data_IF_747155987771
#
_entry.id   IF_747155987771
#
_cell.length_a   1.000
_cell.length_b   1.000
_cell.length_c   1.000
_cell.angle_alpha   90.00
_cell.angle_beta   90.00
_cell.angle_gamma   90.00
#
_symmetry.space_group_name_H-M   'P 1'
#
loop_
_entity.id
_entity.type
_entity.pdbx_description
1 polymer ?
#
# COMPACT_ATOMS: atom_id res chain seq x y z
N UNK A 1 -35.86 59.30 7.01
CA UNK A 1 -37.31 59.09 7.61
C UNK A 1 -36.64 58.06 8.98
N UNK A 2 -37.03 58.55 10.01
CA UNK A 2 -37.41 57.67 11.19
C UNK A 2 -36.92 56.57 11.25
N UNK A 3 -35.77 56.04 12.13
CA UNK A 3 -36.04 56.13 13.84
C UNK A 3 -37.00 54.74 14.43
N UNK A 4 -36.61 53.85 15.01
CA UNK A 4 -36.83 53.63 16.29
C UNK A 4 -36.04 52.64 16.98
N UNK A 5 -35.05 52.19 18.24
CA UNK A 5 -35.34 52.90 19.32
C UNK A 5 -34.68 51.79 20.51
N UNK A 6 -34.24 52.53 21.56
CA UNK A 6 -33.26 51.56 22.90
C UNK A 6 -34.03 50.85 23.74
N UNK A 7 -33.71 49.86 24.58
CA UNK A 7 -33.08 50.32 25.81
C UNK A 7 -32.98 49.05 26.90
N UNK A 8 -31.86 48.82 27.29
CA UNK A 8 -30.84 49.44 28.44
C UNK A 8 -31.60 48.19 30.11
N UNK A 9 -30.77 47.68 30.41
CA UNK A 9 -30.65 47.20 31.56
C UNK A 9 -29.48 46.87 32.79
N UNK A 10 -28.98 47.65 33.57
CA UNK A 10 -27.62 47.38 34.05
C UNK A 10 -27.32 47.36 35.49
N UNK A 11 -26.86 46.33 35.87
CA UNK A 11 -25.91 45.97 37.13
C UNK A 11 -25.89 46.01 38.54
N UNK A 12 -25.07 45.97 39.33
CA UNK A 12 -24.65 44.49 40.37
C UNK A 12 -24.63 44.60 41.52
N UNK A 13 -23.70 44.60 42.94
CA UNK A 13 -23.70 44.47 43.90
C UNK A 13 -24.15 43.32 45.05
N UNK A 14 -22.99 42.42 45.71
CA UNK A 14 -21.75 43.39 46.68
C UNK A 14 -21.08 42.16 47.31
N UNK A 15 -19.87 42.32 47.48
CA UNK A 15 -19.29 41.25 48.31
C UNK A 15 -19.28 41.89 49.37
N UNK A 16 -19.22 40.58 50.48
CA UNK A 16 -18.67 41.04 52.09
C UNK A 16 -17.67 39.80 52.53
N UNK A 17 -16.73 40.49 53.63
CA UNK A 17 -15.97 39.39 53.71
C UNK A 17 -16.09 39.16 55.42
N UNK A 18 -14.82 38.47 55.92
CA UNK A 18 -14.88 38.39 57.83
C UNK A 18 -15.31 36.77 58.20
N UNK A 19 -15.07 36.35 59.29
CA UNK A 19 -13.60 36.12 59.93
C UNK A 19 -14.06 35.24 61.05
N UNK A 20 -13.13 34.27 61.72
CA UNK A 20 -12.48 33.95 62.70
C UNK A 20 -13.43 32.58 63.33
N UNK A 21 -12.91 31.44 63.60
CA UNK A 21 -13.07 30.71 64.68
C UNK A 21 -13.70 30.35 65.84
N UNK A 22 -13.59 29.04 66.64
CA UNK A 22 -14.02 28.97 68.04
C UNK A 22 -13.44 27.29 67.60
N UNK A 23 -12.45 26.70 68.41
CA UNK A 23 -12.36 25.41 69.02
C UNK A 23 -13.67 25.45 69.93
N UNK A 24 -14.22 23.51 70.23
CA UNK A 24 -14.52 22.83 71.16
C UNK A 24 -14.26 21.29 70.58
N UNK A 25 -13.20 20.77 71.48
CA UNK A 25 -13.26 19.33 72.00
C UNK A 25 -14.21 18.33 72.38
N UNK A 26 -14.93 17.51 72.04
CA UNK A 26 -15.35 16.02 72.72
C UNK A 26 -14.85 15.11 72.10
N UNK A 27 -14.54 14.14 73.21
CA UNK A 27 -13.62 12.88 73.12
C UNK A 27 -14.75 11.78 73.11
N UNK A 28 -15.07 10.81 71.79
CA UNK A 28 -15.67 9.55 72.10
C UNK A 28 -14.86 8.35 71.66
N UNK A 29 -14.24 8.02 72.00
CA UNK A 29 -13.73 6.40 72.19
C UNK A 29 -14.79 5.34 71.44
N UNK A 30 -14.49 5.14 70.39
CA UNK A 30 -15.10 3.75 69.66
C UNK A 30 -13.84 2.77 69.53
N UNK A 31 -14.14 1.55 69.43
CA UNK A 31 -13.29 0.48 69.93
C UNK A 31 -13.39 -0.52 68.27
N UNK A 32 -11.61 -0.45 68.18
CA UNK A 32 -11.52 -1.43 67.69
C UNK A 32 -11.52 -2.72 66.73
N UNK A 33 -12.09 -2.23 65.40
CA UNK A 33 -12.97 -3.36 64.52
C UNK A 33 -12.68 -2.58 63.01
N UNK A 34 -11.52 -2.56 62.27
CA UNK A 34 -11.41 -2.72 60.82
C UNK A 34 -9.70 -2.08 60.74
N UNK A 35 -8.40 -2.89 60.74
CA UNK A 35 -7.37 -2.36 60.47
C UNK A 35 -6.94 -3.05 59.45
N UNK A 36 -7.66 -3.78 58.07
CA UNK A 36 -7.24 -4.25 57.23
C UNK A 36 -7.54 -3.52 55.72
N UNK A 37 -7.97 -2.49 56.05
CA UNK A 37 -8.86 -1.35 54.93
C UNK A 37 -8.54 -0.36 54.31
N UNK A 38 -7.19 0.49 55.04
CA UNK A 38 -6.88 1.76 55.00
C UNK A 38 -5.47 1.85 54.56
N UNK A 39 -4.31 1.13 54.25
CA UNK A 39 -3.34 1.17 53.61
C UNK A 39 -3.23 0.89 51.99
N UNK A 40 -4.59 0.57 51.63
CA UNK A 40 -4.30 0.50 49.97
C UNK A 40 -5.29 1.69 49.33
N UNK A 41 -5.58 2.93 50.01
CA UNK A 41 -6.06 4.01 49.90
C UNK A 41 -5.24 5.53 49.83
N UNK A 42 -4.10 5.46 50.73
CA UNK A 42 -3.03 6.09 50.69
C UNK A 42 -1.80 6.09 49.59
N UNK A 43 -1.89 4.69 48.66
CA UNK A 43 -0.96 4.51 47.60
C UNK A 43 -1.47 5.21 46.64
N UNK A 44 -2.78 5.98 46.21
CA UNK A 44 -3.40 6.25 44.86
C UNK A 44 -3.83 7.93 44.93
N UNK A 45 -2.84 8.43 45.70
CA UNK A 45 -3.44 10.49 45.25
C UNK A 45 -1.52 11.04 45.69
N UNK A 46 -0.91 10.26 45.57
CA UNK A 46 0.58 11.06 44.66
C UNK A 46 1.58 10.78 43.77
N UNK A 47 0.75 10.76 42.35
CA UNK A 47 1.89 10.30 41.03
C UNK A 47 1.05 11.50 40.51
N UNK A 48 0.95 12.69 40.98
CA UNK A 48 0.84 14.39 39.22
C UNK A 48 1.82 14.96 39.95
N UNK A 49 2.53 14.58 39.24
CA UNK A 49 3.56 16.12 38.60
C UNK A 49 5.12 15.50 38.81
N UNK A 50 5.65 14.45 38.62
CA UNK A 50 7.08 14.46 38.29
C UNK A 50 7.31 14.74 36.85
N UNK A 51 8.00 15.98 36.69
CA UNK A 51 8.38 16.76 35.57
C UNK A 51 9.40 15.20 35.16
N UNK A 52 9.07 14.77 33.86
CA UNK A 52 9.14 13.53 33.09
C UNK A 52 10.44 14.42 32.47
N UNK A 53 12.25 14.39 33.33
CA UNK A 53 13.04 14.23 32.17
C UNK A 53 13.43 13.72 30.93
N UNK A 54 13.02 14.39 29.43
CA UNK A 54 13.33 14.27 28.70
C UNK A 54 14.22 12.32 28.71
N UNK A 55 14.14 11.68 27.99
CA UNK A 55 14.09 10.42 28.14
C UNK A 55 15.16 10.57 26.64
N UNK A 56 15.94 10.71 26.04
CA UNK A 56 16.41 10.75 24.72
C UNK A 56 16.08 8.98 24.34
N UNK A 57 15.35 9.18 23.59
CA UNK A 57 15.03 7.74 22.78
C UNK A 57 15.72 7.34 21.70
N UNK A 58 16.98 6.60 22.44
CA UNK A 58 17.48 5.53 21.67
C UNK A 58 17.23 5.10 20.67
N UNK A 59 17.29 5.45 19.47
CA UNK A 59 16.43 5.42 18.50
C UNK A 59 16.70 3.58 17.94
N UNK A 60 15.31 2.55 18.04
CA UNK A 60 15.52 1.50 17.97
C UNK A 60 16.49 0.44 16.59
N UNK A 61 17.54 0.09 17.00
CA UNK A 61 18.31 -0.44 15.66
C UNK A 61 17.36 -0.94 14.51
N UNK A 62 17.82 -0.61 13.27
CA UNK A 62 17.70 -1.55 11.99
C UNK A 62 17.02 -2.52 12.46
N UNK A 63 15.43 -2.83 12.50
CA UNK A 63 15.13 -3.97 11.71
C UNK A 63 15.79 -4.31 10.62
N UNK A 64 16.59 -5.90 10.13
CA UNK A 64 16.67 -6.33 9.09
C UNK A 64 15.68 -6.32 7.87
N UNK A 65 16.08 -6.14 6.93
CA UNK A 65 14.77 -6.27 5.92
C UNK A 65 14.39 -7.58 5.79
N UNK A 66 13.34 -7.87 5.20
CA UNK A 66 12.68 -9.56 5.45
C UNK A 66 13.93 -10.29 4.82
N UNK A 67 14.74 -10.97 4.86
CA UNK A 67 15.32 -11.74 3.74
C UNK A 67 14.65 -12.80 2.49
N UNK A 68 13.44 -12.36 2.67
CA UNK A 68 12.61 -13.47 1.57
C UNK A 68 12.86 -13.30 0.16
N UNK A 69 13.35 -11.94 -0.13
CA UNK A 69 13.91 -12.02 -2.23
C UNK A 69 15.45 -11.11 -2.00
N UNK A 70 16.08 -11.33 -2.86
CA UNK A 70 17.24 -10.55 -2.80
C UNK A 70 17.28 -9.84 -3.63
N UNK A 71 16.83 -7.91 -2.62
CA UNK A 71 16.85 -6.86 -3.54
C UNK A 71 18.06 -6.31 -3.83
N UNK A 72 17.99 -5.97 -5.45
CA UNK A 72 19.53 -5.67 -5.56
C UNK A 72 20.41 -4.75 -5.09
N UNK A 73 19.06 -3.75 -3.99
CA UNK A 73 19.90 -2.34 -3.88
C UNK A 73 19.61 -2.16 -2.42
N UNK A 74 19.70 -3.28 -1.42
CA UNK A 74 19.80 -3.12 -0.05
C UNK A 74 19.98 -1.90 0.44
N UNK A 75 20.92 -1.56 0.36
CA UNK A 75 21.98 -0.01 0.90
C UNK A 75 21.32 1.11 0.89
N UNK A 76 20.75 1.27 -0.67
CA UNK A 76 19.68 1.81 -1.15
C UNK A 76 18.56 2.33 -0.75
N UNK A 77 17.88 1.35 -0.67
CA UNK A 77 16.49 0.83 -0.30
C UNK A 77 16.50 1.33 1.14
N UNK A 78 17.43 1.07 1.84
CA UNK A 78 17.60 1.15 3.44
C UNK A 78 17.52 2.23 4.47
N UNK A 79 18.26 3.51 3.07
CA UNK A 79 18.42 5.06 3.43
C UNK A 79 17.30 5.65 3.10
N UNK A 80 17.14 4.96 1.75
CA UNK A 80 15.86 5.53 1.33
C UNK A 80 14.57 5.17 2.60
N UNK A 81 14.17 4.11 3.03
CA UNK A 81 13.54 3.88 4.30
C UNK A 81 13.79 4.54 5.70
N UNK A 82 14.89 5.03 5.94
CA UNK A 82 15.33 5.62 6.68
C UNK A 82 14.83 7.09 6.49
N UNK A 83 15.14 7.68 5.57
CA UNK A 83 14.59 9.08 4.86
C UNK A 83 13.02 9.35 5.27
N UNK A 84 11.82 7.78 4.47
CA UNK A 84 10.88 7.96 5.05
C UNK A 84 10.53 7.85 6.14
N UNK A 85 10.95 7.03 7.24
CA UNK A 85 10.92 7.26 8.60
C UNK A 85 10.57 8.64 9.25
N UNK A 86 11.51 9.56 9.06
CA UNK A 86 11.95 10.78 9.26
C UNK A 86 10.61 11.09 9.26
N UNK A 87 9.58 11.34 8.10
CA UNK A 87 8.58 11.69 7.55
C UNK A 87 7.73 11.27 7.70
N UNK A 88 7.21 9.97 8.57
CA UNK A 88 6.30 9.82 9.29
C UNK A 88 5.76 10.55 10.25
N UNK A 89 4.16 10.79 10.39
CA UNK A 89 3.82 11.19 11.31
C UNK A 89 3.19 10.79 12.55
N UNK A 90 2.79 11.16 13.78
CA UNK A 90 2.38 10.78 15.20
C UNK A 90 0.88 9.61 14.91
N UNK A 91 0.25 10.15 13.44
CA UNK A 91 -0.78 9.41 12.80
C UNK A 91 -0.32 8.11 12.68
N UNK A 92 0.75 8.02 11.96
CA UNK A 92 0.91 6.71 11.53
C UNK A 92 1.18 7.03 10.00
N UNK A 93 0.41 8.24 9.06
CA UNK A 93 0.77 8.59 7.96
C UNK A 93 1.83 8.87 7.32
N UNK A 94 2.21 9.58 6.37
CA UNK A 94 3.59 9.94 5.85
C UNK A 94 3.14 11.69 5.41
N UNK A 95 4.11 12.28 5.81
CA UNK A 95 3.52 13.87 4.48
C UNK A 95 4.69 13.56 3.35
N UNK A 96 4.06 13.23 2.51
CA UNK A 96 4.64 12.75 1.13
C UNK A 96 5.48 14.29 0.58
N UNK A 97 4.55 15.17 0.93
CA UNK A 97 5.02 16.57 0.20
C UNK A 97 5.82 17.68 0.86
N UNK A 98 5.66 17.95 1.97
CA UNK A 98 6.41 18.47 3.41
C UNK A 98 5.70 19.47 3.96
N UNK A 99 4.06 19.43 3.81
CA UNK A 99 3.46 20.11 4.14
C UNK A 99 3.18 19.99 5.82
N UNK A 100 3.36 19.52 6.96
CA UNK A 100 3.51 18.93 7.57
C UNK A 100 2.36 18.34 8.09
N UNK A 101 1.51 17.65 7.34
CA UNK A 101 0.21 16.55 7.33
C UNK A 101 0.33 15.60 6.20
N UNK A 102 0.35 14.63 7.09
CA UNK A 102 -0.02 13.30 6.41
C UNK A 102 -1.03 13.12 5.19
N UNK A 103 -0.73 12.66 4.26
CA UNK A 103 -1.54 12.64 3.33
C UNK A 103 -2.02 10.77 2.44
N UNK A 104 -3.15 10.63 2.56
CA UNK A 104 -4.06 9.19 2.12
C UNK A 104 -2.88 8.47 0.96
N UNK A 105 -2.99 9.57 -0.11
CA UNK A 105 -2.59 9.14 -1.42
C UNK A 105 -1.02 8.55 -1.05
N UNK A 106 -0.01 9.42 -0.77
CA UNK A 106 1.27 9.13 -0.71
C UNK A 106 1.52 7.97 0.79
N UNK A 107 0.57 7.64 1.51
CA UNK A 107 0.52 6.65 2.87
C UNK A 107 0.08 5.63 2.22
N UNK A 108 -0.53 5.47 0.98
CA UNK A 108 -1.29 4.48 0.39
C UNK A 108 0.05 4.01 -0.74
N UNK A 109 0.87 4.49 -1.08
CA UNK A 109 1.97 4.46 -1.82
C UNK A 109 3.18 3.73 -1.34
N UNK A 110 3.12 4.70 -0.39
CA UNK A 110 4.49 4.08 0.65
C UNK A 110 3.94 2.71 0.66
N UNK A 111 3.02 1.84 1.14
CA UNK A 111 2.51 0.86 1.83
C UNK A 111 2.50 0.11 0.54
N UNK A 112 2.34 0.00 -0.89
CA UNK A 112 2.97 -0.47 -2.13
C UNK A 112 4.78 -0.37 -1.99
N UNK A 113 5.25 0.66 -1.99
CA UNK A 113 6.60 0.75 -2.18
C UNK A 113 7.38 -0.39 -0.98
N UNK A 114 7.16 -0.26 0.05
CA UNK A 114 7.37 -1.52 1.11
C UNK A 114 7.29 -2.58 0.67
N UNK A 115 6.10 -3.15 0.23
CA UNK A 115 5.56 -4.38 -0.09
C UNK A 115 6.46 -4.76 -1.66
N UNK A 116 6.33 -3.94 -2.11
CA UNK A 116 7.64 -3.95 -3.53
C UNK A 116 9.34 -4.11 -3.16
N UNK A 117 9.61 -3.93 -2.08
CA UNK A 117 11.18 -3.71 -1.71
C UNK A 117 11.02 -4.59 -0.75
N UNK A 118 10.24 -5.44 -0.42
CA UNK A 118 10.00 -6.72 0.90
C UNK A 118 10.31 -5.82 1.87
N UNK A 119 9.86 -4.46 2.67
CA UNK A 119 9.83 -3.98 3.77
C UNK A 119 8.83 -4.06 4.48
N UNK A 120 8.66 -5.46 5.69
CA UNK A 120 7.60 -5.58 6.70
C UNK A 120 6.17 -4.35 6.65
N UNK A 121 5.00 -3.81 6.32
CA UNK A 121 4.72 -2.74 6.94
C UNK A 121 4.73 -2.02 8.30
N UNK A 122 3.97 -3.45 8.74
CA UNK A 122 4.06 -3.61 10.33
C UNK A 122 5.38 -2.87 10.87
N UNK A 123 6.35 -3.13 10.22
CA UNK A 123 7.82 -2.74 10.83
C UNK A 123 8.09 -1.31 10.79
N UNK A 124 6.95 -0.28 9.74
CA UNK A 124 7.32 1.20 9.30
C UNK A 124 6.14 1.39 10.93
N UNK A 125 6.11 1.53 11.81
CA UNK A 125 5.24 1.85 13.15
C UNK A 125 6.11 3.19 13.38
N UNK A 126 4.98 3.95 13.24
CA UNK A 126 5.53 5.62 14.75
C UNK A 126 5.70 5.21 15.98
N UNK A 127 6.57 6.06 16.69
CA UNK A 127 7.03 6.09 18.33
C UNK A 127 5.66 5.70 19.13
N UNK A 128 4.98 6.56 18.55
CA UNK A 128 3.16 6.90 18.60
C UNK A 128 2.28 5.45 18.73
N UNK A 129 2.98 4.47 18.01
CA UNK A 129 2.14 3.13 18.14
C UNK A 129 1.14 2.90 16.96
N UNK A 130 1.65 4.13 16.10
CA UNK A 130 0.60 3.97 14.41
C UNK A 130 1.09 3.38 13.77
N UNK A 131 0.64 2.90 12.82
CA UNK A 131 1.74 2.28 11.40
C UNK A 131 0.60 3.09 9.95
N UNK A 132 1.15 2.87 9.15
CA UNK A 132 0.37 3.47 7.79
C UNK A 132 -0.67 2.55 7.85
N UNK A 133 -1.19 1.87 7.82
CA UNK A 133 -2.41 0.95 7.64
C UNK A 133 -3.65 1.28 8.82
N UNK A 134 -3.18 1.63 9.67
CA UNK A 134 -3.80 2.67 10.93
C UNK A 134 -4.30 4.34 10.51
N UNK A 135 -3.43 5.06 10.02
CA UNK A 135 -3.70 6.54 9.50
C UNK A 135 -4.74 5.70 8.13
N UNK A 136 -4.76 5.16 7.23
CA UNK A 136 -5.48 4.46 5.97
C UNK A 136 -6.66 3.96 6.44
N UNK A 137 -6.72 3.55 7.53
CA UNK A 137 -7.61 3.16 7.91
C UNK A 137 -8.81 4.34 8.34
N UNK A 138 -8.29 5.06 9.39
CA UNK A 138 -8.60 6.15 9.68
C UNK A 138 -9.27 7.27 8.92
N UNK A 139 -9.05 7.36 8.06
CA UNK A 139 -8.94 8.56 6.87
C UNK A 139 -9.93 7.77 5.82
N UNK A 140 -10.21 6.56 5.66
CA UNK A 140 -11.00 6.04 4.48
C UNK A 140 -11.29 6.27 3.97
N UNK A 141 -12.78 6.77 4.83
CA UNK A 141 -13.97 7.37 4.38
C UNK A 141 -13.96 8.63 3.64
N UNK A 142 -13.16 9.31 4.07
CA UNK A 142 -13.19 10.77 3.12
C UNK A 142 -12.36 11.23 2.50
N UNK A 143 -11.61 9.82 2.34
CA UNK A 143 -10.71 9.70 1.39
C UNK A 143 -11.53 9.21 -0.33
N UNK A 144 -12.12 8.67 -0.24
CA UNK A 144 -12.89 7.54 -0.96
C UNK A 144 -14.26 8.04 -1.47
N UNK A 145 -14.68 8.85 -0.65
CA UNK A 145 -16.12 9.23 -0.97
C UNK A 145 -15.93 10.94 -0.95
N UNK A 146 -16.15 11.29 -2.04
CA UNK A 146 -16.54 12.78 -2.55
C UNK A 146 -17.42 13.35 -1.41
N UNK A 147 -17.03 14.84 -0.39
CA UNK A 147 -17.76 15.50 0.18
C UNK A 147 -18.20 14.94 1.42
N UNK A 148 -17.33 13.67 2.05
CA UNK A 148 -17.64 12.46 2.82
C UNK A 148 -19.04 11.57 3.04
N UNK A 149 -19.42 11.79 1.70
CA UNK A 149 -20.72 10.82 1.58
C UNK A 149 -21.04 9.45 1.61
N UNK A 150 -21.27 8.48 2.22
CA UNK A 150 -21.15 7.72 2.15
C UNK A 150 -22.38 6.77 1.66
N UNK A 151 -22.18 7.07 0.00
CA UNK A 151 -22.95 6.97 -1.50
C UNK A 151 -22.42 6.76 -2.64
N UNK A 152 -22.52 5.60 -2.93
CA UNK A 152 -22.25 4.41 -4.05
C UNK A 152 -22.09 5.64 -5.13
N UNK A 153 -22.79 6.24 -5.65
CA UNK A 153 -22.22 7.82 -6.63
C UNK A 153 -21.56 8.64 -6.17
N UNK A 154 -20.88 8.65 -5.03
CA UNK A 154 -19.66 9.48 -4.44
C UNK A 154 -18.57 8.80 -4.28
N UNK A 155 -18.76 7.51 -4.62
CA UNK A 155 -17.56 6.84 -4.47
C UNK A 155 -16.52 7.28 -5.70
N UNK A 156 -14.86 7.16 -5.05
CA UNK A 156 -14.19 7.82 -6.29
C UNK A 156 -13.16 6.64 -6.41
N UNK A 157 -13.75 6.33 -7.89
CA UNK A 157 -12.99 4.51 -8.08
C UNK A 157 -11.32 4.23 -8.36
N UNK A 158 -10.63 5.80 -8.81
CA UNK A 158 -9.31 5.45 -8.75
C UNK A 158 -8.78 5.60 -7.80
N UNK A 159 -9.43 6.50 -6.05
CA UNK A 159 -8.89 6.35 -5.11
C UNK A 159 -8.64 5.22 -4.32
N UNK A 160 -10.06 4.75 -4.04
CA UNK A 160 -10.73 3.18 -4.05
C UNK A 160 -9.69 2.21 -4.04
N UNK A 161 -9.09 2.10 -5.26
CA UNK A 161 -8.37 1.17 -6.10
C UNK A 161 -7.21 1.18 -5.52
N UNK A 162 -6.49 2.28 -5.60
CA UNK A 162 -5.03 2.77 -4.91
C UNK A 162 -5.35 1.95 -3.19
N UNK A 163 -6.18 2.52 -2.51
CA UNK A 163 -6.41 2.12 -0.89
C UNK A 163 -6.61 0.19 -1.10
N UNK A 164 -7.13 0.17 -2.00
CA UNK A 164 -7.29 -1.29 -2.18
C UNK A 164 -5.96 -2.32 -2.40
N UNK A 165 -5.11 -1.69 -2.98
CA UNK A 165 -3.94 -2.10 -3.50
C UNK A 165 -2.78 -2.24 -2.44
N UNK A 166 -3.16 -0.76 -1.59
CA UNK A 166 -2.45 -0.61 -0.53
C UNK A 166 -2.47 -1.58 0.78
N UNK A 167 -3.51 -1.97 0.42
CA UNK A 167 -4.28 -2.54 1.59
C UNK A 167 -3.89 -4.34 1.38
N UNK A 168 -4.39 -4.85 0.07
CA UNK A 168 -3.72 -5.84 -0.25
C UNK A 168 -1.95 -6.22 0.30
N UNK A 169 -1.33 -4.79 -0.39
CA UNK A 169 0.08 -4.89 -0.27
C UNK A 169 0.51 -5.20 1.20
N UNK A 170 -0.31 -4.71 2.18
CA UNK A 170 0.10 -4.57 3.86
C UNK A 170 -0.43 -5.93 3.88
N UNK A 171 -1.32 -6.58 3.54
CA UNK A 171 -1.46 -7.72 4.05
C UNK A 171 -3.11 -7.64 4.86
N UNK A 172 -3.76 -6.64 4.97
CA UNK A 172 -5.04 -6.29 5.36
C UNK A 172 -5.94 -6.96 4.65
N UNK A 173 -7.17 -6.82 5.42
CA UNK A 173 -8.39 -7.49 4.65
C UNK A 173 -8.97 -6.63 4.16
N UNK A 174 -9.12 -6.48 2.52
CA UNK A 174 -9.59 -5.59 1.91
C UNK A 174 -11.29 -5.74 2.51
N UNK A 175 -12.35 -6.77 2.72
CA UNK A 175 -13.74 -6.97 2.92
C UNK A 175 -13.52 -5.92 4.20
N UNK A 176 -13.06 -6.05 5.01
CA UNK A 176 -13.56 -5.22 6.50
C UNK A 176 -12.29 -4.02 6.42
N UNK A 177 -11.69 -3.64 5.74
CA UNK A 177 -11.08 -2.40 6.32
C UNK A 177 -11.69 -0.97 6.53
N UNK A 178 -11.05 -0.53 7.87
CA UNK A 178 -11.68 0.86 8.08
C UNK A 178 -13.32 0.93 7.99
N UNK A 179 -13.54 -0.41 8.41
CA UNK A 179 -15.02 -0.42 8.13
C UNK A 179 -16.16 -0.83 6.89
N UNK A 180 -15.28 -0.70 5.95
CA UNK A 180 -15.71 -0.76 4.41
C UNK A 180 -15.19 -2.21 3.60
N UNK A 181 -15.92 -2.87 3.30
CA UNK A 181 -15.62 -3.66 1.89
C UNK A 181 -15.20 -3.12 0.79
N UNK A 182 -13.88 -2.68 0.18
CA UNK A 182 -13.26 -2.26 -0.43
C UNK A 182 -13.76 -3.00 -2.02
N UNK A 183 -13.16 -3.95 -1.69
CA UNK A 183 -13.62 -5.07 -3.35
C UNK A 183 -15.25 -4.92 -3.87
N UNK A 184 -15.95 -4.76 -2.69
CA UNK A 184 -17.31 -4.93 -3.02
C UNK A 184 -17.85 -3.40 -3.78
N UNK A 185 -17.59 -1.79 -2.75
CA UNK A 185 -17.64 -1.15 -2.96
C UNK A 185 -16.87 -0.50 -4.42
N UNK A 186 -15.66 -1.05 -5.01
CA UNK A 186 -15.34 -1.22 -6.51
C UNK A 186 -15.87 -1.68 -7.27
N UNK A 187 -16.41 -2.93 -6.84
CA UNK A 187 -16.83 -3.59 -8.45
C UNK A 187 -18.13 -2.99 -8.66
N UNK A 188 -19.00 -2.64 -7.28
CA UNK A 188 -20.26 -1.72 -7.94
C UNK A 188 -20.13 -0.26 -8.74
N UNK A 189 -19.07 0.15 -8.28
CA UNK A 189 -18.57 1.49 -9.84
C UNK A 189 -18.07 1.43 -11.25
N UNK A 190 -18.44 -0.38 -11.33
CA UNK A 190 -18.01 -0.77 -12.49
C UNK A 190 -19.52 -0.79 -13.44
N UNK A 191 -19.38 -0.44 -14.42
CA UNK A 191 -20.34 -0.55 -15.41
C UNK A 191 -20.04 -1.25 -16.92
N UNK A 192 -20.86 -2.52 -16.73
CA UNK A 192 -20.71 -3.11 -17.57
C UNK A 192 -20.83 -3.12 -19.54
N UNK A 193 -21.93 -1.95 -19.42
CA UNK A 193 -21.94 -1.51 -20.95
C UNK A 193 -20.77 -0.93 -21.74
N UNK A 194 -20.16 0.21 -20.35
CA UNK A 194 -19.20 0.74 -21.18
C UNK A 194 -17.83 0.37 -20.90
N UNK A 195 -17.47 -0.78 -19.70
CA UNK A 195 -15.83 -1.01 -19.30
C UNK A 195 -15.73 0.01 -18.47
N UNK A 196 -16.15 0.54 -17.85
CA UNK A 196 -16.07 1.78 -16.53
C UNK A 196 -16.24 1.83 -15.16
N UNK A 197 -15.08 1.45 -14.06
CA UNK A 197 -15.10 2.18 -13.12
C UNK A 197 -15.33 3.88 -13.16
N UNK A 198 -16.42 3.66 -12.98
CA UNK A 198 -17.03 5.04 -12.77
C UNK A 198 -18.26 5.12 -11.61
N UNK A 199 -18.27 6.89 -11.54
CA UNK A 199 -19.33 7.39 -10.49
C UNK A 199 -19.59 9.08 -11.13
N UNK A 200 -20.50 9.53 -10.21
CA UNK A 200 -20.69 11.01 -10.48
C UNK A 200 -19.83 12.27 -9.27
N UNK A 201 -19.33 11.09 -8.86
CA UNK A 201 -18.65 12.12 -7.51
C UNK A 201 -17.58 13.36 -8.45
N UNK A 202 -17.42 14.20 -7.60
CA UNK A 202 -16.28 15.39 -7.85
C UNK A 202 -16.12 15.73 -6.45
N UNK A 203 -14.72 15.69 -6.58
CA UNK A 203 -13.97 16.55 -5.47
C UNK A 203 -12.82 17.50 -5.88
N UNK A 204 -12.34 18.34 -5.09
CA UNK A 204 -11.88 19.80 -5.68
C UNK A 204 -10.52 19.11 -6.51
N UNK A 205 -9.74 18.15 -6.48
CA UNK A 205 -8.57 17.31 -7.39
C UNK A 205 -9.04 16.01 -7.66
N UNK A 206 -10.36 15.15 -7.49
CA UNK A 206 -10.08 13.84 -7.70
C UNK A 206 -11.91 13.85 -8.59
N UNK A 207 -12.14 13.21 -9.48
CA UNK A 207 -13.31 13.03 -10.00
C UNK A 207 -13.60 11.32 -9.78
N UNK A 208 -15.00 10.95 -10.09
CA UNK A 208 -15.29 9.68 -10.25
C UNK A 208 -15.46 9.17 -11.65
N UNK A 209 -15.17 10.14 -12.09
CA UNK A 209 -15.64 9.97 -13.76
C UNK A 209 -14.18 9.00 -14.65
N UNK A 210 -15.08 8.48 -15.62
CA UNK A 210 -13.77 7.42 -16.23
C UNK A 210 -13.12 8.18 -16.94
N UNK A 211 -11.62 7.76 -16.32
CA UNK A 211 -10.63 8.40 -17.27
C UNK A 211 -9.51 7.50 -17.39
N UNK A 212 -8.24 7.23 -17.81
CA UNK A 212 -7.34 5.88 -17.98
C UNK A 212 -6.63 5.84 -16.30
N UNK A 213 -6.51 7.26 -15.83
CA UNK A 213 -5.87 7.44 -14.74
C UNK A 213 -6.93 6.39 -13.06
N UNK A 214 -7.94 6.83 -13.30
CA UNK A 214 -8.70 5.98 -12.49
C UNK A 214 -9.46 4.77 -12.97
N UNK A 215 -9.31 4.47 -14.19
CA UNK A 215 -9.28 3.24 -14.27
C UNK A 215 -8.03 2.07 -14.38
N UNK A 216 -7.02 2.63 -14.48
CA UNK A 216 -5.89 2.03 -14.22
C UNK A 216 -6.10 2.00 -12.67
N UNK A 217 -6.10 2.64 -11.65
CA UNK A 217 -6.00 2.27 -10.39
C UNK A 217 -6.91 1.41 -9.83
N UNK A 218 -8.24 1.58 -10.42
CA UNK A 218 -9.01 0.52 -10.20
C UNK A 218 -8.68 -0.71 -10.41
N UNK A 219 -8.01 -0.99 -11.95
CA UNK A 219 -7.77 -2.23 -12.14
C UNK A 219 -6.55 -3.06 -11.05
N UNK A 220 -5.79 -1.57 -10.96
CA UNK A 220 -4.41 -1.94 -9.82
C UNK A 220 -4.78 -2.83 -8.60
N UNK A 221 -5.34 -2.14 -8.11
CA UNK A 221 -6.19 -2.59 -7.00
C UNK A 221 -6.78 -3.33 -6.74
N UNK A 222 -7.65 -4.04 -7.82
CA UNK A 222 -8.54 -5.43 -7.93
C UNK A 222 -7.59 -6.25 -7.94
N UNK A 223 -6.41 -6.35 -9.12
CA UNK A 223 -5.63 -7.38 -9.38
C UNK A 223 -4.61 -7.60 -7.70
N UNK A 224 -4.30 -6.45 -7.24
CA UNK A 224 -3.52 -6.50 -6.11
C UNK A 224 -4.62 -7.30 -5.20
N UNK A 225 -5.60 -6.93 -5.00
CA UNK A 225 -6.49 -8.04 -4.14
C UNK A 225 -6.51 -9.02 -4.77
N UNK A 226 -6.25 -10.06 -5.44
CA UNK A 226 -6.39 -11.11 -6.40
C UNK A 226 -7.89 -11.30 -6.83
N UNK A 227 -8.59 -10.07 -7.35
CA UNK A 227 -9.79 -10.48 -8.17
C UNK A 227 -9.68 -10.68 -9.35
N UNK A 228 -10.82 -11.08 -10.30
CA UNK A 228 -10.99 -11.29 -11.28
C UNK A 228 -10.73 -9.52 -12.26
N UNK A 229 -10.26 -9.19 -13.22
CA UNK A 229 -10.49 -7.87 -14.23
C UNK A 229 -11.79 -8.51 -15.51
N UNK A 230 -12.93 -7.90 -15.48
CA UNK A 230 -13.50 -8.04 -16.45
C UNK A 230 -13.44 -7.69 -17.61
N UNK A 231 -13.55 -8.36 -18.85
CA UNK A 231 -12.53 -8.09 -20.31
C UNK A 231 -12.60 -6.95 -20.62
N UNK A 232 -13.95 -6.24 -20.59
CA UNK A 232 -14.44 -4.95 -20.75
C UNK A 232 -13.67 -4.10 -20.41
N UNK A 233 -13.26 -4.06 -19.36
CA UNK A 233 -12.77 -2.68 -18.74
C UNK A 233 -11.03 -2.59 -19.19
N UNK A 234 -10.98 -3.71 -19.47
CA UNK A 234 -9.26 -3.93 -20.17
C UNK A 234 -9.37 -3.40 -21.58
N UNK A 235 -10.42 -3.73 -22.14
CA UNK A 235 -10.75 -3.20 -23.61
C UNK A 235 -11.18 -1.59 -23.60
N UNK A 236 -11.94 -0.70 -23.08
CA UNK A 236 -11.82 0.68 -22.61
C UNK A 236 -10.83 1.06 -22.09
N UNK A 237 -9.89 0.60 -21.78
CA UNK A 237 -8.76 0.94 -20.91
C UNK A 237 -8.11 1.11 -22.45
N UNK A 238 -7.79 0.29 -23.36
CA UNK A 238 -6.97 0.37 -24.50
C UNK A 238 -7.57 0.80 -25.57
N UNK A 239 -8.82 1.28 -25.37
CA UNK A 239 -9.19 2.20 -26.60
C UNK A 239 -9.18 3.94 -25.70
N UNK A 240 -8.39 4.36 -24.60
CA UNK A 240 -8.46 5.33 -25.06
C UNK A 240 -6.75 5.94 -24.69
N UNK A 241 -6.12 4.59 -25.19
CA UNK A 241 -4.78 5.18 -25.73
C UNK A 241 -4.66 6.23 -26.92
N UNK A 242 -3.97 6.63 -27.17
CA UNK A 242 -3.55 7.56 -28.30
C UNK A 242 -2.91 7.04 -29.36
N UNK A 243 -2.48 7.73 -30.16
CA UNK A 243 -2.07 7.70 -31.44
C UNK A 243 -0.73 7.29 -31.48
N UNK A 244 -0.05 8.12 -30.44
CA UNK A 244 1.59 7.57 -30.44
C UNK A 244 1.67 6.86 -28.79
N UNK A 245 1.16 6.20 -28.58
CA UNK A 245 0.60 5.07 -27.51
C UNK A 245 0.91 5.17 -26.56
N UNK A 246 0.71 6.48 -26.14
CA UNK A 246 0.73 6.91 -24.53
C UNK A 246 -0.85 6.89 -24.48
N UNK A 247 -1.31 7.07 -22.50
CA UNK A 247 -2.38 7.58 -22.53
C UNK A 247 -2.23 8.72 -21.79
N UNK A 248 -2.71 10.13 -22.09
CA UNK A 248 -2.44 11.24 -21.73
C UNK A 248 -1.55 11.95 -21.91
N UNK A 249 -0.81 11.19 -22.77
CA UNK A 249 0.84 12.01 -23.29
C UNK A 249 1.91 12.06 -22.14
N UNK A 250 1.48 11.44 -20.82
CA UNK A 250 2.15 11.40 -19.90
C UNK A 250 2.93 9.75 -19.72
N UNK A 251 3.79 9.70 -19.19
CA UNK A 251 5.08 8.67 -18.72
C UNK A 251 3.99 7.80 -17.50
N UNK A 252 3.87 8.56 -16.81
CA UNK A 252 3.34 8.12 -15.32
C UNK A 252 2.35 7.45 -15.28
N UNK A 253 0.86 8.07 -16.18
CA UNK A 253 -0.24 7.23 -16.59
C UNK A 253 0.05 6.21 -17.60
N UNK A 254 1.04 6.06 -18.36
CA UNK A 254 1.22 5.04 -19.24
C UNK A 254 2.08 3.80 -18.53
N UNK A 255 2.61 4.19 -17.64
CA UNK A 255 3.26 3.10 -16.91
C UNK A 255 1.69 2.84 -15.67
N UNK A 256 0.97 3.30 -15.61
CA UNK A 256 -0.85 2.88 -14.26
C UNK A 256 -0.99 2.04 -16.00
N UNK A 257 -1.35 2.49 -17.19
CA UNK A 257 -1.67 1.54 -17.80
C UNK A 257 -1.22 0.41 -18.07
N UNK A 258 0.19 0.04 -18.73
CA UNK A 258 0.94 -0.72 -18.86
C UNK A 258 0.94 -1.84 -17.70
N UNK A 259 1.05 -1.07 -16.15
CA UNK A 259 0.77 -2.32 -14.92
C UNK A 259 -0.66 -2.94 -15.03
N UNK A 260 -1.91 -1.92 -15.24
CA UNK A 260 -2.79 -2.39 -15.06
C UNK A 260 -3.47 -3.90 -15.82
N UNK A 261 -2.70 -2.90 -17.40
CA UNK A 261 -3.70 -4.42 -18.86
C UNK A 261 -3.00 -5.44 -18.41
N UNK A 262 -1.14 -5.11 -18.02
CA UNK A 262 -0.76 -6.53 -17.98
C UNK A 262 -1.31 -7.72 -16.24
N UNK A 263 -1.22 -7.10 -15.87
CA UNK A 263 -2.05 -7.34 -13.99
C UNK A 263 -2.63 -7.80 -14.59
N UNK A 264 -3.71 -7.02 -14.81
CA UNK A 264 -4.77 -8.27 -15.27
C UNK A 264 -5.18 -9.28 -15.98
N UNK A 265 -4.42 -9.81 -16.62
CA UNK A 265 -3.96 -10.94 -17.45
C UNK A 265 -4.80 -10.96 -18.83
N UNK A 266 -5.70 -10.20 -18.99
CA UNK A 266 -6.24 -10.14 -20.23
C UNK A 266 -5.71 -9.42 -21.67
N UNK A 267 -4.55 -9.23 -20.79
CA UNK A 267 -3.65 -8.53 -22.07
C UNK A 267 -2.10 -8.94 -22.48
N UNK A 268 -1.50 -9.72 -23.15
CA UNK A 268 -0.61 -10.29 -23.21
C UNK A 268 0.53 -9.00 -23.56
N UNK A 269 1.64 -9.30 -22.78
CA UNK A 269 3.17 -8.66 -23.20
C UNK A 269 3.41 -8.43 -25.12
N UNK A 270 3.07 -9.08 -25.61
CA UNK A 270 3.10 -8.74 -27.26
C UNK A 270 2.31 -8.05 -27.66
N UNK A 271 0.72 -7.98 -27.01
CA UNK A 271 -0.17 -7.27 -27.49
C UNK A 271 0.45 -5.46 -28.31
N UNK A 272 0.15 -5.57 -29.62
CA UNK A 272 0.18 -4.35 -29.85
C UNK A 272 0.09 -3.05 -29.00
N UNK A 273 -0.94 -2.76 -28.33
CA UNK A 273 -1.50 -1.36 -27.64
C UNK A 273 -0.07 -1.53 -26.54
N UNK A 274 0.54 -2.87 -26.45
CA UNK A 274 1.37 -3.21 -24.96
C UNK A 274 2.66 -2.75 -25.96
N UNK A 275 2.99 -3.07 -26.91
CA UNK A 275 4.41 -2.53 -27.58
C UNK A 275 4.46 -1.55 -28.32
N UNK A 276 3.41 -0.67 -28.65
CA UNK A 276 3.19 0.86 -28.91
C UNK A 276 3.26 2.01 -27.68
N UNK A 277 2.82 1.61 -26.50
CA UNK A 277 3.44 2.04 -25.20
C UNK A 277 4.50 2.23 -24.80
N UNK A 278 5.35 0.96 -25.02
CA UNK A 278 6.03 0.86 -24.76
C UNK A 278 7.67 1.37 -25.68
N UNK A 279 7.08 1.47 -26.91
CA UNK A 279 7.59 2.35 -27.79
C UNK A 279 8.04 3.54 -27.32
N UNK A 280 6.58 4.33 -26.65
CA UNK A 280 6.45 5.49 -26.50
C UNK A 280 7.48 5.98 -24.98
N UNK A 281 7.73 4.95 -23.86
CA UNK A 281 8.64 4.99 -22.97
C UNK A 281 9.88 5.34 -23.54
N UNK A 282 9.99 4.33 -24.71
CA UNK A 282 11.86 4.65 -25.31
C UNK A 282 11.41 5.72 -25.84
N UNK A 283 10.95 6.09 -26.67
CA UNK A 283 11.06 7.60 -27.09
C UNK A 283 10.84 8.92 -26.15
N UNK A 284 10.53 8.71 -24.91
CA UNK A 284 10.29 9.60 -23.82
C UNK A 284 11.89 9.37 -22.87
N UNK A 285 12.63 8.24 -23.03
CA UNK A 285 13.71 8.07 -22.10
C UNK A 285 15.05 8.95 -22.63
N UNK A 286 15.61 9.26 -21.50
CA UNK A 286 16.54 10.30 -22.10
C UNK A 286 17.97 10.02 -22.15
N UNK A 287 18.36 9.53 -23.34
CA UNK A 287 19.51 8.78 -23.90
C UNK A 287 20.73 9.39 -23.23
N UNK A 288 20.96 10.14 -22.26
CA UNK A 288 22.17 10.53 -21.79
C UNK A 288 22.17 10.34 -19.90
N UNK A 289 20.95 10.35 -19.36
CA UNK A 289 20.70 10.09 -18.00
C UNK A 289 19.82 8.64 -18.07
N UNK A 290 19.27 7.83 -18.93
CA UNK A 290 18.39 6.97 -18.55
C UNK A 290 17.11 7.26 -17.89
N UNK A 291 16.91 8.26 -17.60
CA UNK A 291 15.86 8.77 -16.81
C UNK A 291 14.34 8.88 -17.20
N UNK A 292 13.23 8.83 -17.15
CA UNK A 292 11.73 9.39 -17.70
C UNK A 292 11.55 10.46 -17.21
N UNK A 293 10.78 11.31 -18.47
CA UNK A 293 9.54 12.02 -17.96
C UNK A 293 8.84 12.34 -18.94
N UNK A 294 7.80 13.67 -18.61
CA UNK A 294 6.89 14.14 -20.11
C UNK A 294 7.41 15.12 -20.92
N UNK A 295 8.27 15.24 -20.31
CA UNK A 295 9.53 16.95 -20.97
C UNK A 295 10.58 16.61 -20.97
N UNK A 296 11.71 17.30 -22.04
CA UNK A 296 12.92 17.04 -22.31
C UNK A 296 13.85 17.97 -21.22
N UNK A 297 14.31 17.27 -20.47
CA UNK A 297 15.43 17.96 -19.05
C UNK A 297 14.27 17.63 -17.90
N UNK A 298 13.10 17.45 -17.94
CA UNK A 298 12.32 16.76 -16.75
C UNK A 298 11.91 15.25 -16.16
N UNK A 299 13.13 14.80 -15.88
CA UNK A 299 13.14 13.49 -15.34
C UNK A 299 13.09 13.15 -13.68
N UNK A 300 11.91 13.56 -13.33
CA UNK A 300 12.06 13.15 -11.81
C UNK A 300 12.17 11.85 -11.28
N UNK A 301 12.20 11.76 -10.48
CA UNK A 301 12.16 9.92 -9.81
C UNK A 301 11.12 9.25 -9.73
N UNK A 302 9.66 10.11 -9.73
CA UNK A 302 8.58 8.86 -9.70
C UNK A 302 8.26 8.61 -11.26
N UNK A 303 8.80 9.22 -11.64
CA UNK A 303 8.37 8.67 -13.44
C UNK A 303 9.09 7.38 -13.98
N UNK A 304 10.65 7.64 -13.49
CA UNK A 304 11.36 6.87 -13.46
C UNK A 304 11.16 5.36 -12.75
N UNK A 305 10.81 5.82 -11.82
CA UNK A 305 10.26 4.50 -11.04
C UNK A 305 8.91 4.16 -11.28
N UNK A 306 7.99 4.53 -12.05
CA UNK A 306 6.84 3.85 -12.76
C UNK A 306 7.23 3.56 -14.05
N UNK A 307 8.18 4.00 -14.86
CA UNK A 307 8.54 3.83 -16.24
C UNK A 307 9.21 2.27 -15.69
N UNK A 308 9.96 1.99 -14.71
CA UNK A 308 11.12 0.79 -14.75
C UNK A 308 10.06 -0.04 -14.27
N UNK A 309 8.75 -0.07 -13.72
CA UNK A 309 7.89 -1.00 -12.95
C UNK A 309 7.26 -1.58 -13.57
N UNK A 310 6.67 -0.89 -14.82
CA UNK A 310 6.04 -1.19 -16.13
C UNK A 310 6.47 -2.09 -16.96
N UNK A 311 8.22 -1.82 -17.11
CA UNK A 311 9.01 -2.59 -17.93
C UNK A 311 9.00 -3.80 -17.31
N UNK A 312 9.27 -3.64 -15.52
CA UNK A 312 9.43 -5.13 -15.18
C UNK A 312 8.28 -6.06 -15.28
N UNK A 313 7.15 -5.34 -15.12
CA UNK A 313 5.77 -6.10 -15.57
C UNK A 313 5.48 -6.77 -16.47
N UNK A 314 6.31 -6.02 -17.88
CA UNK A 314 6.60 -6.42 -19.41
C UNK A 314 7.16 -7.03 -19.48
N UNK A 315 8.26 -7.90 -18.29
CA UNK A 315 9.13 -8.91 -18.75
C UNK A 315 10.63 -8.49 -18.64
N UNK A 316 10.68 -7.40 -18.63
CA UNK A 316 12.29 -6.67 -19.58
C UNK A 316 13.17 -6.47 -17.75
N UNK A 317 13.58 -7.63 -17.58
CA UNK A 317 13.96 -7.79 -16.12
C UNK A 317 15.22 -8.23 -16.29
N UNK A 318 16.60 -8.35 -16.20
CA UNK A 318 17.00 -7.11 -14.87
C UNK A 318 17.08 -5.48 -16.45
N UNK A 319 16.43 -4.60 -15.74
CA UNK A 319 16.19 -2.90 -16.58
C UNK A 319 17.88 -3.05 -16.60
N UNK A 320 18.63 -3.26 -15.98
CA UNK A 320 20.15 -2.62 -16.24
C UNK A 320 20.77 -3.08 -17.62
N UNK A 321 20.31 -4.39 -18.34
CA UNK A 321 20.88 -4.96 -19.74
C UNK A 321 19.64 -4.15 -20.85
N UNK A 322 18.21 -4.47 -20.40
CA UNK A 322 17.01 -4.41 -20.98
C UNK A 322 17.37 -3.18 -21.76
N UNK A 323 16.98 -2.54 -20.71
CA UNK A 323 17.07 -0.82 -21.24
C UNK A 323 17.95 0.21 -20.86
N UNK A 324 19.33 -0.09 -21.09
CA UNK A 324 20.42 0.40 -20.85
C UNK A 324 19.94 1.47 -21.87
N UNK A 325 21.02 3.03 -21.69
CA UNK A 325 21.84 3.66 -22.71
C UNK A 325 22.84 3.49 -22.86
N UNK A 326 23.69 4.66 -24.12
CA UNK A 326 25.17 4.47 -24.30
C UNK A 326 25.73 4.82 -23.46
N UNK A 327 25.54 5.69 -21.85
CA UNK A 327 25.96 6.09 -21.20
C UNK A 327 25.92 5.67 -19.76
N UNK A 328 24.70 4.76 -19.57
CA UNK A 328 24.14 4.31 -18.12
C UNK A 328 22.82 3.81 -18.32
N UNK A 329 22.63 3.22 -17.53
CA UNK A 329 21.13 2.32 -17.32
C UNK A 329 20.09 3.05 -15.85
N UNK A 330 18.91 2.43 -16.35
CA UNK A 330 18.11 3.43 -15.61
C UNK A 330 17.96 3.25 -13.95
N UNK A 331 18.19 1.98 -13.84
CA UNK A 331 18.49 1.77 -12.20
C UNK A 331 19.93 2.39 -11.82
N UNK A 332 20.75 2.45 -12.45
CA UNK A 332 22.30 2.90 -11.63
C UNK A 332 21.84 4.77 -11.81
N UNK A 333 21.11 5.16 -12.80
CA UNK A 333 20.72 6.70 -12.98
C UNK A 333 19.82 7.05 -11.66
N UNK A 334 18.52 6.12 -11.72
CA UNK A 334 17.51 6.24 -10.17
C UNK A 334 18.17 6.38 -8.88
N UNK A 335 19.39 5.44 -8.81
CA UNK A 335 20.32 5.46 -7.67
C UNK A 335 21.52 6.60 -7.83
N UNK A 336 21.26 7.23 -8.75
CA UNK A 336 22.25 8.82 -8.68
C UNK A 336 21.46 9.83 -8.09
N UNK A 337 20.28 9.56 -8.33
CA UNK A 337 19.18 11.11 -7.35
C UNK A 337 19.33 10.39 -6.51
N UNK A 338 19.71 9.62 -4.94
CA UNK A 338 19.85 9.44 -4.20
C UNK A 338 20.48 10.42 -2.89
N UNK A 339 20.22 11.10 -2.44
CA UNK A 339 21.24 12.08 -1.67
C UNK A 339 21.37 11.67 -0.26
N UNK A 340 22.81 12.28 0.48
CA UNK A 340 22.80 11.85 1.55
C UNK A 340 21.91 11.60 2.71
N UNK A 341 20.75 12.37 2.89
CA UNK A 341 19.87 11.73 3.94
C UNK A 341 18.48 10.77 3.31
N UNK A 342 19.13 10.02 1.93
CA UNK A 342 18.71 8.99 2.02
C UNK A 342 17.50 9.27 0.64
N UNK A 343 16.88 10.53 0.60
CA UNK A 343 16.16 11.31 -0.27
C UNK A 343 16.04 10.83 -1.85
N UNK A 344 14.90 10.25 -2.65
CA UNK A 344 15.94 9.88 -4.14
C UNK A 344 14.84 11.13 -4.37
N UNK A 345 15.56 11.82 -5.61
CA UNK A 345 15.35 12.82 -6.12
C UNK A 345 16.10 14.16 -6.68
N UNK A 346 16.26 14.48 -7.89
CA UNK A 346 16.40 15.67 -8.95
C UNK A 346 16.33 16.86 -8.17
N UNK A 347 15.47 17.68 -9.22
CA UNK A 347 15.24 19.35 -9.10
C UNK A 347 13.48 18.90 -7.83
N UNK A 348 13.09 18.17 -7.70
CA UNK A 348 12.10 17.85 -7.40
C UNK A 348 12.30 17.06 -6.20
N UNK A 349 12.83 16.93 -4.63
CA UNK A 349 13.26 15.68 -3.94
C UNK A 349 12.14 15.95 -2.48
N UNK A 350 11.65 14.92 -2.07
CA UNK A 350 10.74 14.51 -1.22
C UNK A 350 10.50 13.26 -0.57
N UNK A 351 8.99 13.33 0.05
CA UNK A 351 8.68 11.56 0.35
C UNK A 351 8.11 11.16 -0.86
N UNK A 352 7.23 12.24 -1.61
CA UNK A 352 6.55 11.60 -2.71
C UNK A 352 7.28 11.13 -3.84
N UNK A 353 8.56 11.72 -4.18
CA UNK A 353 9.47 11.34 -5.36
C UNK A 353 9.94 9.92 -4.61
N UNK A 354 10.42 9.85 -3.75
CA UNK A 354 10.87 8.70 -2.93
C UNK A 354 10.69 7.52 -2.91
N UNK A 355 9.18 7.68 -2.36
CA UNK A 355 8.04 6.40 -2.78
C UNK A 355 8.24 6.01 -3.46
N UNK A 356 8.32 6.50 -4.85
CA UNK A 356 7.63 6.35 -6.04
C UNK A 356 8.93 5.34 -6.76
N UNK A 357 10.15 5.93 -6.39
CA UNK A 357 11.42 6.14 -6.63
C UNK A 357 11.26 4.39 -6.25
N UNK A 358 11.32 4.03 -5.30
CA UNK A 358 11.64 2.34 -4.75
C UNK A 358 10.76 1.40 -5.53
N UNK A 359 9.81 2.18 -6.82
CA UNK A 359 9.33 1.04 -7.46
C UNK A 359 10.19 0.56 -8.69
N UNK A 360 10.85 1.40 -8.32
CA UNK A 360 12.57 1.10 -10.12
C UNK A 360 13.33 0.67 -8.93
N UNK A 361 13.47 0.26 -7.93
CA UNK A 361 14.66 -0.61 -7.06
C UNK A 361 14.15 -1.86 -6.80
N UNK A 362 12.93 -2.16 -7.23
CA UNK A 362 12.76 -3.53 -7.18
C UNK A 362 12.60 -4.29 -8.70
N UNK A 363 12.44 -5.21 -9.04
CA UNK A 363 12.06 -6.37 -10.28
C UNK A 363 10.75 -6.90 -10.13
N UNK A 364 10.21 -6.56 -8.92
CA UNK A 364 8.59 -6.92 -8.79
C UNK A 364 7.87 -6.11 -9.02
N UNK A 365 6.65 -6.24 -10.09
CA UNK A 365 5.26 -5.45 -9.94
C UNK A 365 4.74 -5.22 -9.01
N UNK A 366 4.49 -3.60 -8.91
CA UNK A 366 3.55 -3.62 -7.66
C UNK A 366 2.39 -4.20 -7.11
N UNK A 367 1.88 -4.84 -7.70
CA UNK A 367 0.78 -5.74 -7.41
C UNK A 367 0.96 -6.92 -7.11
N UNK A 368 2.27 -6.77 -7.30
CA UNK A 368 2.79 -8.83 -6.54
C UNK A 368 2.24 -8.44 -5.10
N UNK A 369 1.48 -8.21 -4.51
CA UNK A 369 1.00 -8.94 -2.99
C UNK A 369 1.09 -9.94 -2.47
N UNK A 370 1.63 -10.03 -1.28
CA UNK A 370 1.92 -11.14 -0.56
C UNK A 370 0.75 -12.21 -1.01
N UNK A 371 -1.08 -11.79 -1.11
CA UNK A 371 -1.84 -12.75 -1.59
C UNK A 371 -1.62 -13.25 -3.02
N UNK A 372 -1.48 -12.16 -3.87
CA UNK A 372 -0.86 -12.48 -5.56
C UNK A 372 0.05 -13.53 -5.97
N UNK A 373 1.09 -13.12 -5.10
CA UNK A 373 2.41 -14.25 -4.99
C UNK A 373 2.36 -15.76 -4.51
N UNK A 374 1.28 -15.87 -3.41
CA UNK A 374 1.18 -16.61 -3.23
C UNK A 374 0.22 -17.78 -4.23
N UNK A 375 -1.26 -16.76 -4.69
CA UNK A 375 -1.75 -17.78 -5.83
C UNK A 375 -1.07 -18.01 -7.08
N UNK A 376 0.06 -17.27 -7.31
CA UNK A 376 0.59 -17.29 -8.59
C UNK A 376 1.71 -18.62 -8.51
N UNK A 377 2.22 -18.52 -7.00
CA UNK A 377 2.84 -19.65 -6.69
C UNK A 377 1.86 -21.13 -7.29
N UNK A 378 1.53 -21.28 -6.21
CA UNK A 378 0.43 -21.90 -6.20
C UNK A 378 -0.16 -22.64 -7.85
N UNK A 379 -0.19 -21.48 -8.41
CA UNK A 379 -1.05 -22.40 -9.99
C UNK A 379 0.42 -22.50 -10.80
N UNK A 380 1.51 -21.92 -10.73
CA UNK A 380 2.91 -22.78 -11.18
C UNK A 380 3.22 -24.10 -10.58
N UNK A 381 3.18 -24.30 -9.58
CA UNK A 381 3.14 -25.65 -8.87
C UNK A 381 2.11 -26.47 -9.20
N UNK A 382 0.51 -26.24 -9.99
CA UNK A 382 -0.51 -26.64 -10.12
C UNK A 382 -0.14 -27.27 -11.38
N UNK A 383 0.69 -26.44 -12.25
CA UNK A 383 0.85 -26.69 -13.20
C UNK A 383 2.06 -27.80 -14.01
N UNK A 384 2.79 -27.97 -12.84
CA UNK A 384 3.85 -29.30 -12.84
C UNK A 384 3.33 -30.23 -12.02
N UNK A 385 2.20 -30.43 -11.38
CA UNK A 385 1.47 -31.59 -10.86
C UNK A 385 1.47 -32.61 -12.59
N UNK A 386 2.24 -33.75 -12.40
CA UNK A 386 2.14 -35.06 -13.01
C UNK A 386 1.18 -36.26 -13.16
N UNK A 387 0.90 -36.62 -14.14
CA UNK A 387 -0.75 -37.55 -14.30
C UNK A 387 -1.00 -37.94 -13.05
N UNK A 388 -0.10 -39.08 -12.63
CA UNK A 388 -0.34 -39.71 -12.03
C UNK A 388 -0.39 -39.08 -9.90
N UNK A 389 -0.92 -37.60 -10.39
CA UNK A 389 -0.72 -36.84 -9.02
C UNK A 389 -0.16 -36.31 -8.40
N UNK A 390 1.22 -36.87 -8.20
CA UNK A 390 2.41 -36.30 -7.51
C UNK A 390 2.80 -35.44 -8.35
N UNK A 391 4.27 -34.76 -7.95
CA UNK A 391 5.43 -33.82 -8.23
C UNK A 391 6.33 -34.19 -8.48
N UNK A 392 7.23 -33.52 -9.41
CA UNK A 392 8.57 -34.13 -9.44
C UNK A 392 9.59 -33.32 -8.59
N UNK A 393 10.63 -33.68 -8.08
CA UNK A 393 11.75 -33.05 -7.26
C UNK A 393 12.64 -32.98 -8.48
N UNK A 394 13.62 -33.48 -8.98
CA UNK A 394 15.06 -33.79 -9.81
C UNK A 394 14.04 -34.82 -11.03
N UNK A 395 14.32 -33.71 -12.38
CA UNK A 395 13.79 -34.81 -13.30
C UNK A 395 12.22 -34.48 -13.60
N UNK A 396 12.05 -35.39 -14.08
CA UNK A 396 10.26 -35.50 -14.58
C UNK A 396 9.27 -36.27 -14.03
N UNK A 397 9.74 -37.22 -13.60
CA UNK A 397 9.56 -38.32 -12.58
C UNK A 397 8.65 -37.98 -11.04
N UNK A 398 7.47 -38.36 -10.59
CA UNK A 398 7.16 -37.60 -9.77
C UNK A 398 8.09 -38.19 -8.51
N UNK A 399 8.16 -37.51 -7.58
CA UNK A 399 9.00 -37.91 -5.90
C UNK A 399 7.45 -37.60 -5.07
N UNK A 400 7.62 -38.44 -3.63
CA UNK A 400 7.28 -38.58 -2.30
C UNK A 400 7.45 -37.26 -1.51
N UNK A 401 8.52 -36.91 -1.67
CA UNK A 401 9.11 -36.05 -0.84
C UNK A 401 8.68 -34.40 -1.43
N UNK A 402 9.07 -34.09 -2.95
CA UNK A 402 8.37 -33.32 -3.29
C UNK A 402 6.83 -32.99 -3.76
N UNK A 403 6.14 -34.45 -3.88
CA UNK A 403 5.18 -34.41 -3.56
C UNK A 403 3.76 -33.50 -2.22
N UNK A 404 4.57 -34.33 -1.09
CA UNK A 404 4.54 -33.60 0.42
C UNK A 404 5.22 -31.90 0.64
N UNK A 405 5.72 -31.78 0.08
CA UNK A 405 5.96 -30.49 0.00
C UNK A 405 5.20 -29.47 -0.17
N UNK A 406 5.01 -29.93 -1.89
CA UNK A 406 3.49 -29.15 -2.85
C UNK A 406 2.18 -29.26 -2.06
N UNK A 407 2.18 -30.18 -1.28
CA UNK A 407 0.56 -30.60 -0.70
C UNK A 407 0.67 -29.59 0.40
N UNK A 408 1.12 -29.43 1.38
CA UNK A 408 1.61 -28.69 2.34
C UNK A 408 1.63 -27.39 2.03
N UNK A 409 2.20 -26.84 1.11
CA UNK A 409 2.05 -25.29 0.26
C UNK A 409 0.28 -24.73 0.04
N UNK A 410 -0.24 -26.38 -0.91
CA UNK A 410 -1.85 -26.06 -0.57
C UNK A 410 -2.89 -25.68 0.11
N UNK A 411 -2.23 -26.82 1.33
CA UNK A 411 -3.16 -26.61 2.42
C UNK A 411 -2.56 -25.38 3.42
N UNK A 412 -1.82 -25.16 3.30
CA UNK A 412 -1.55 -23.68 3.85
C UNK A 412 -2.24 -22.87 3.03
N UNK A 413 -2.51 -22.46 2.09
CA UNK A 413 -2.78 -21.75 1.30
C UNK A 413 -4.85 -21.95 1.65
N UNK A 414 -4.88 -23.13 1.95
CA UNK A 414 -6.68 -23.55 2.83
C UNK A 414 -7.04 -24.10 1.56
N UNK A 415 -6.49 -25.32 0.44
CA UNK A 415 -7.04 -25.96 -0.62
C UNK A 415 -7.32 -27.32 0.80
N UNK A 416 -8.25 -28.08 0.05
CA UNK A 416 -8.11 -29.42 1.13
C UNK A 416 -7.77 -30.49 -0.29
N UNK A 417 -6.98 -30.98 0.80
CA UNK A 417 -5.86 -32.53 -0.14
C UNK A 417 -6.62 -32.65 -1.63
N UNK A 418 -8.00 -33.47 -1.28
CA UNK A 418 -8.84 -33.90 -2.51
C UNK A 418 -9.36 -33.14 -3.48
N UNK A 419 -9.24 -32.05 -2.87
CA UNK A 419 -9.89 -30.96 -4.43
C UNK A 419 -8.31 -30.76 -5.23
N UNK A 420 -7.36 -30.86 -5.01
CA UNK A 420 -6.26 -31.18 -6.07
C UNK A 420 -6.28 -31.99 -6.92
N UNK A 421 -6.40 -32.23 -7.83
CA UNK A 421 -6.36 -33.15 -8.93
C UNK A 421 -5.61 -32.72 -9.92
N UNK A 422 -4.60 -33.48 -10.42
CA UNK A 422 -4.04 -33.74 -11.87
C UNK A 422 -5.06 -33.80 -13.55
N UNK A 423 -4.31 -33.56 -13.94
CA UNK A 423 -5.31 -33.57 -15.61
C UNK A 423 -5.94 -34.66 -15.27
N UNK A 424 -5.81 -35.73 -15.45
CA UNK A 424 -6.09 -37.10 -15.09
C UNK A 424 -7.17 -37.53 -13.84
N UNK A 425 -6.92 -36.05 -12.85
CA UNK A 425 -8.49 -36.24 -11.81
C UNK A 425 -7.58 -37.39 -11.07
N UNK A 426 -6.07 -37.36 -10.63
CA UNK A 426 -5.68 -37.94 -9.36
C UNK A 426 -5.30 -37.23 -8.30
N UNK A 427 -5.03 -37.53 -7.38
CA UNK A 427 -4.78 -37.20 -6.07
C UNK A 427 -3.48 -36.75 -5.57
N UNK A 428 -2.80 -36.41 -4.96
CA UNK A 428 -1.73 -35.94 -4.30
C UNK A 428 -1.74 -37.38 -3.54
N UNK A 429 -2.98 -37.32 -2.56
CA UNK A 429 -3.08 -38.80 -1.47
C UNK A 429 -2.89 -39.88 -2.48
N UNK A 430 -3.21 -39.67 -3.69
CA UNK A 430 -3.64 -41.14 -4.09
C UNK A 430 -2.05 -41.40 -4.47
N UNK A 431 -1.30 -40.34 -5.23
CA UNK A 431 0.52 -40.91 -5.24
C UNK A 431 1.13 -41.01 -4.57
N UNK A 432 0.80 -40.43 -3.15
CA UNK A 432 1.49 -41.14 -1.95
C UNK A 432 0.93 -42.43 -1.19
N UNK A 433 0.26 -42.67 -1.40
CA UNK A 433 -0.69 -43.79 -0.79
C UNK A 433 0.24 -44.92 -1.43
N UNK A 434 0.55 -44.74 -2.86
CA UNK A 434 1.35 -46.16 -3.73
C UNK A 434 2.73 -46.00 -3.24
N UNK A 435 3.50 -44.86 -2.94
CA UNK A 435 4.39 -44.60 -2.04
C UNK A 435 4.60 -44.87 -0.60
N UNK A 436 3.74 -44.87 0.18
CA UNK A 436 3.84 -44.98 1.48
C UNK A 436 4.87 -46.48 1.97
N UNK A 437 4.36 -47.69 1.27
CA UNK A 437 5.44 -49.05 1.23
C UNK A 437 6.77 -49.16 0.80
N UNK A 438 7.22 -47.52 0.32
CA UNK A 438 8.90 -47.70 -0.93
C UNK A 438 9.36 -46.23 -0.05
N UNK A 439 8.46 -45.53 0.65
CA UNK A 439 9.16 -44.16 1.21
C UNK A 439 9.32 -44.29 2.83
#
# INVERSE_FOLDING_TARGET
>A
MRSWGFFVGATPIDLHLQSKEHLTMSTHHVPLRLLSGLLLAMLTLSLWFAPVAAHQATPAANAPLATTFPFYQDAAIAKAIAYLRTQQLADGGIDAFGFGAADMGGTARLVLALNAVGYPVTNFTHSAGKAPLDFLATGLRDYIFANGLIEDAKLLPGRTGLVLAAVAAGDADPHAFGGHDLVERLNSSYHAATGTYSTTATAQFASGSANPVNQSLAIIGLVAAGQPIPAQATTWLTTQQMANGSWGNSVDTTGYAIVALLGSGNVLPTAAPIQQALAFLDARQNLRTALWGDAEGSEPANSTGWSINALATAGYTPIETTWATSGTNPRTALLGLQQANGAIGGGYVNAFSTIEALYGLTDQPIFMTPLVRGQRTLAYLKARQNDDGGWPSLGAASDAGATLDNLFAFVAAGYQPNAIKSATNQTPLAFLATQALTY
#
